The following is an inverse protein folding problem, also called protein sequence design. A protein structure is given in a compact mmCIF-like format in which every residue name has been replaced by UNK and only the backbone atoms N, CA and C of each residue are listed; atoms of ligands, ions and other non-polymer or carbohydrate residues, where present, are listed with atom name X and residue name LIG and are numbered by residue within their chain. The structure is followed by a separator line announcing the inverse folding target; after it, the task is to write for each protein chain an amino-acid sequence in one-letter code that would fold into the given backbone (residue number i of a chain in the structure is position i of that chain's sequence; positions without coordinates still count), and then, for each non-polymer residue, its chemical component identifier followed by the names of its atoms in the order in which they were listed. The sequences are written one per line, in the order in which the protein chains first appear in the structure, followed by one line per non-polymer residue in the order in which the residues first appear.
data_IF_302285296168
#
_entry.id   IF_302285296168
#
_cell.length_a   1.000
_cell.length_b   1.000
_cell.length_c   1.000
_cell.angle_alpha   90.00
_cell.angle_beta   90.00
_cell.angle_gamma   90.00
#
_symmetry.space_group_name_H-M   'P 1'
#
loop_
_entity.id
_entity.type
_entity.pdbx_description
1 polymer ?
#
# COMPACT_ATOMS: atom_id res chain seq x y z
N UNK A 1 -3.88 -13.10 -12.76
CA UNK A 1 -4.72 -12.71 -11.31
C UNK A 1 -3.87 -11.13 -10.66
N UNK A 2 -5.18 -10.33 -11.05
CA UNK A 2 -4.34 -8.95 -10.38
C UNK A 2 -4.46 -9.28 -8.93
N UNK A 3 -2.77 -9.16 -8.41
CA UNK A 3 -2.59 -9.14 -7.25
C UNK A 3 -2.29 -7.59 -6.07
N UNK A 4 -3.19 -7.48 -5.39
CA UNK A 4 -2.82 -6.05 -4.98
C UNK A 4 -2.35 -6.38 -3.35
N UNK A 5 -1.24 -5.58 -2.88
CA UNK A 5 -0.93 -5.94 -1.03
C UNK A 5 -0.77 -4.85 -0.60
N UNK A 6 -0.95 -4.48 0.83
CA UNK A 6 -0.80 -3.53 1.60
C UNK A 6 -0.35 -3.58 2.59
N UNK A 7 0.20 -2.83 3.18
CA UNK A 7 0.93 -2.81 4.55
C UNK A 7 0.38 -1.90 5.77
N UNK A 8 0.33 -2.52 7.03
CA UNK A 8 0.20 -1.92 8.44
C UNK A 8 1.37 -1.56 8.85
N UNK A 9 1.76 -0.26 8.79
CA UNK A 9 2.87 0.27 9.18
C UNK A 9 2.75 0.69 10.73
N UNK A 10 3.32 0.51 11.69
CA UNK A 10 3.08 0.84 12.97
C UNK A 10 3.93 1.24 13.70
N UNK A 11 3.97 2.63 13.84
CA UNK A 11 5.19 3.17 14.83
C UNK A 11 4.63 4.00 16.25
N UNK A 12 5.10 3.90 17.67
CA UNK A 12 4.53 4.45 18.25
C UNK A 12 3.00 4.54 18.92
N UNK A 13 2.17 3.55 18.80
CA UNK A 13 0.74 3.47 18.29
C UNK A 13 -0.04 4.41 17.55
N UNK A 14 1.25 4.42 16.39
CA UNK A 14 -0.04 5.40 15.29
C UNK A 14 0.24 4.50 13.95
N UNK A 15 -0.54 4.70 13.37
CA UNK A 15 -0.20 3.86 11.82
C UNK A 15 -0.31 4.71 10.74
N UNK A 16 0.42 4.21 9.54
CA UNK A 16 0.90 5.01 8.50
C UNK A 16 0.20 4.89 7.70
N UNK A 17 -1.26 6.29 6.81
CA UNK A 17 -1.99 5.81 5.87
C UNK A 17 -2.05 7.21 5.32
N UNK A 18 -2.10 7.09 3.86
CA UNK A 18 -1.39 8.04 2.91
C UNK A 18 -3.21 8.85 2.54
N UNK A 19 -3.55 9.77 2.26
CA UNK A 19 -4.74 10.48 1.87
C UNK A 19 -4.93 10.38 0.39
N UNK A 20 -6.01 9.77 -0.32
CA UNK A 20 -5.94 9.42 -2.02
C UNK A 20 -6.29 10.98 -2.36
N UNK A 21 -5.19 11.31 -3.41
CA UNK A 21 -5.69 12.68 -4.08
C UNK A 21 -6.35 12.76 -5.32
N UNK A 22 -6.94 11.68 -5.94
CA UNK A 22 -7.46 12.09 -7.24
C UNK A 22 -8.20 10.27 -6.75
N UNK A 23 -9.21 10.22 -8.07
CA UNK A 23 -10.13 9.03 -7.93
C UNK A 23 -11.37 8.82 -7.56
N UNK A 24 -12.09 8.07 -7.53
CA UNK A 24 -13.72 7.82 -7.53
C UNK A 24 -13.24 7.55 -5.72
N UNK A 25 -12.20 7.15 -4.64
CA UNK A 25 -12.08 7.31 -3.14
C UNK A 25 -11.01 8.25 -3.11
N UNK A 26 -10.71 9.38 -3.80
CA UNK A 26 -10.20 11.13 -3.54
C UNK A 26 -10.96 11.52 -2.32
N UNK A 27 -10.08 11.88 -1.31
CA UNK A 27 -10.14 12.31 -0.06
C UNK A 27 -10.62 11.08 1.07
N UNK A 28 -10.36 9.61 0.98
CA UNK A 28 -10.20 8.49 1.55
C UNK A 28 -8.91 8.55 2.05
N UNK A 29 -8.76 7.94 3.28
CA UNK A 29 -7.11 7.15 3.65
C UNK A 29 -7.21 5.76 3.45
N UNK A 30 -5.80 5.18 2.73
CA UNK A 30 -5.42 3.74 2.34
C UNK A 30 -4.37 3.67 2.98
N UNK A 31 -4.06 2.22 3.35
CA UNK A 31 -2.79 1.73 3.43
C UNK A 31 -1.75 1.90 2.12
N UNK A 32 -0.16 2.40 2.93
CA UNK A 32 0.80 1.94 1.75
C UNK A 32 0.55 0.95 0.68
N UNK A 33 0.88 0.56 -0.29
CA UNK A 33 0.59 -0.71 -0.87
C UNK A 33 0.99 -0.58 -2.50
N UNK A 34 1.10 -1.93 -3.00
CA UNK A 34 1.23 -1.96 -4.31
C UNK A 34 0.75 -2.89 -5.17
N UNK A 35 0.53 -2.68 -6.66
CA UNK A 35 0.63 -3.72 -7.25
C UNK A 35 1.37 -5.04 -7.46
N UNK A 36 1.08 -6.15 -6.99
CA UNK A 36 2.21 -7.28 -7.06
C UNK A 36 2.45 -7.49 -8.64
N UNK A 37 3.92 -7.59 -9.25
CA UNK A 37 3.98 -8.04 -10.74
C UNK A 37 4.55 -9.32 -10.71
N UNK A 38 4.82 -10.17 -11.94
CA UNK A 38 4.22 -11.23 -12.11
C UNK A 38 5.76 -12.19 -11.86
N UNK A 39 6.81 -11.38 -11.63
CA UNK A 39 8.04 -11.78 -10.80
C UNK A 39 8.57 -11.37 -9.58
N UNK A 40 7.81 -10.69 -9.04
CA UNK A 40 7.94 -10.10 -7.51
C UNK A 40 7.52 -10.93 -6.28
N UNK A 41 8.09 -11.12 -5.51
CA UNK A 41 7.29 -11.81 -4.23
C UNK A 41 6.60 -10.49 -3.17
N UNK A 42 5.75 -11.50 -2.66
CA UNK A 42 4.94 -10.04 -1.71
C UNK A 42 5.90 -9.08 -1.20
N UNK A 43 6.40 -9.55 -0.44
CA UNK A 43 8.02 -9.22 0.38
C UNK A 43 8.93 -8.11 -0.80
N UNK A 44 8.60 -8.15 -1.95
CA UNK A 44 9.89 -7.17 -2.41
C UNK A 44 9.07 -6.33 -3.23
N UNK A 45 7.69 -6.82 -3.40
CA UNK A 45 6.41 -5.43 -3.92
C UNK A 45 6.26 -5.01 -2.97
N UNK A 46 6.30 -5.12 -1.63
CA UNK A 46 6.31 -4.27 0.00
C UNK A 46 7.24 -2.90 0.08
N UNK A 47 8.90 -3.57 -0.41
CA UNK A 47 10.17 -3.36 0.00
C UNK A 47 9.96 -1.97 -1.14
N UNK A 48 10.10 -2.05 -2.03
CA UNK A 48 10.08 -1.64 -3.21
C UNK A 48 8.60 0.11 -2.88
N UNK A 49 7.58 -0.54 -2.84
CA UNK A 49 6.79 0.71 -2.35
C UNK A 49 6.94 1.29 -0.71
N UNK A 50 7.32 1.32 0.04
CA UNK A 50 7.23 1.49 1.68
C UNK A 50 8.28 2.89 1.63
#
# INVERSE_FOLDING_TARGET
MRRIIAAAIVKENKVLIAKRKYGTLAGYWEFPGGKVEDDETDKECLEETI
#
